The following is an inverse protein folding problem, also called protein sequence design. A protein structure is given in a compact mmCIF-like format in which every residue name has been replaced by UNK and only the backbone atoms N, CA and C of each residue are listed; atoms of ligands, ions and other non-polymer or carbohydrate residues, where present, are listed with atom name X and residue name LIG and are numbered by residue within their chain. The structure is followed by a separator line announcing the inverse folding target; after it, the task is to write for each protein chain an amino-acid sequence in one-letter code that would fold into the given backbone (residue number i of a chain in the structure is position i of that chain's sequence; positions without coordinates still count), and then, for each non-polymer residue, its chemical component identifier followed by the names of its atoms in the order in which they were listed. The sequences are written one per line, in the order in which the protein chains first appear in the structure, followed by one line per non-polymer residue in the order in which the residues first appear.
data_IF_264531945077
#
_entry.id   IF_264531945077
#
_cell.length_a   1.000
_cell.length_b   1.000
_cell.length_c   1.000
_cell.angle_alpha   90.00
_cell.angle_beta   90.00
_cell.angle_gamma   90.00
#
_symmetry.space_group_name_H-M   'P 1'
#
loop_
_entity.id
_entity.type
_entity.pdbx_description
1 polymer ?
#
# COMPACT_ATOMS: atom_id res chain seq x y z
N UNK A 1 -44.64 28.20 -14.66
CA UNK A 1 -44.77 27.75 -13.26
C UNK A 1 -43.45 27.12 -13.24
N UNK A 2 -42.50 27.98 -12.52
CA UNK A 2 -41.33 27.26 -12.19
C UNK A 2 -40.77 25.85 -11.27
N UNK A 3 -40.45 24.75 -12.32
CA UNK A 3 -40.70 23.85 -10.96
C UNK A 3 -38.59 23.62 -10.56
N UNK A 4 -38.92 24.53 -9.72
CA UNK A 4 -37.36 24.53 -9.65
C UNK A 4 -37.50 23.96 -7.77
N UNK A 5 -36.06 22.93 -7.68
CA UNK A 5 -36.21 22.18 -6.42
C UNK A 5 -35.14 23.67 -5.46
N UNK A 6 -35.43 23.19 -4.05
CA UNK A 6 -34.95 24.48 -2.87
C UNK A 6 -33.21 24.48 -3.22
N UNK A 7 -32.55 25.76 -3.06
CA UNK A 7 -31.24 25.68 -3.28
C UNK A 7 -30.47 24.34 -2.34
N UNK A 8 -30.85 24.20 -1.19
CA UNK A 8 -30.18 23.25 -0.43
C UNK A 8 -29.74 21.71 -0.93
N UNK A 9 -30.98 21.23 -2.11
CA UNK A 9 -30.97 20.06 -2.69
C UNK A 9 -29.79 20.03 -3.69
N UNK A 10 -29.47 20.92 -4.54
CA UNK A 10 -27.97 21.26 -5.07
C UNK A 10 -26.90 21.28 -4.39
N UNK A 11 -26.99 21.74 -3.13
CA UNK A 11 -26.43 21.54 -2.15
C UNK A 11 -25.69 20.53 -1.69
N UNK A 12 -26.42 19.58 -1.38
CA UNK A 12 -26.29 18.22 -0.96
C UNK A 12 -25.68 17.56 -2.15
N UNK A 13 -25.93 17.61 -3.13
CA UNK A 13 -25.84 16.86 -4.52
C UNK A 13 -24.01 17.78 -4.63
N UNK A 14 -23.52 18.94 -4.94
CA UNK A 14 -22.59 18.87 -4.61
C UNK A 14 -21.46 18.71 -3.53
N UNK A 15 -22.24 18.65 -2.50
CA UNK A 15 -21.26 17.97 -1.06
C UNK A 15 -20.85 16.63 -1.33
N UNK A 16 -22.47 15.83 -1.72
CA UNK A 16 -22.01 14.47 -1.77
C UNK A 16 -20.32 14.24 -3.08
N UNK A 17 -21.06 15.09 -4.04
CA UNK A 17 -20.38 14.71 -5.74
C UNK A 17 -18.63 15.03 -5.02
N UNK A 18 -18.38 16.16 -3.93
CA UNK A 18 -17.34 16.27 -3.59
C UNK A 18 -16.44 15.63 -3.28
N UNK A 19 -17.07 14.94 -1.68
CA UNK A 19 -16.61 13.86 -0.85
C UNK A 19 -16.70 12.55 -2.11
N UNK A 20 -17.67 12.62 -2.76
CA UNK A 20 -17.27 11.14 -4.20
C UNK A 20 -15.82 11.57 -4.67
N UNK A 21 -15.61 12.65 -5.05
CA UNK A 21 -14.60 13.01 -6.23
C UNK A 21 -13.05 12.47 -5.08
N UNK A 22 -12.83 13.49 -3.86
CA UNK A 22 -11.94 13.20 -3.05
C UNK A 22 -11.74 11.75 -2.41
N UNK A 23 -12.59 10.78 -2.19
CA UNK A 23 -12.53 9.34 -2.20
C UNK A 23 -12.17 8.55 -2.87
N UNK A 24 -12.58 9.11 -4.65
CA UNK A 24 -11.99 8.00 -5.65
C UNK A 24 -10.74 8.80 -6.59
N UNK A 25 -10.15 9.69 -6.17
CA UNK A 25 -9.02 10.53 -6.12
C UNK A 25 -8.19 8.98 -6.38
N UNK A 26 -7.25 8.24 -7.58
CA UNK A 26 -6.97 7.45 -7.68
C UNK A 26 -5.68 7.63 -7.16
N UNK A 27 -5.09 8.58 -6.75
CA UNK A 27 -3.24 9.08 -6.62
C UNK A 27 -3.33 9.01 -4.79
N UNK A 28 -4.68 8.74 -3.96
CA UNK A 28 -4.20 9.11 -2.44
C UNK A 28 -3.79 7.37 -2.10
N UNK A 29 -3.96 6.80 -2.53
CA UNK A 29 -3.54 5.48 -1.73
C UNK A 29 -2.21 4.90 -3.21
N UNK A 30 -0.91 5.62 -2.83
CA UNK A 30 -0.35 5.24 -3.48
C UNK A 30 0.17 3.37 -3.40
N UNK A 31 1.42 3.30 -4.83
CA UNK A 31 1.61 2.16 -4.63
C UNK A 31 2.18 1.69 -3.14
N UNK A 32 2.30 0.46 -2.71
CA UNK A 32 2.54 -0.13 -1.50
C UNK A 32 4.12 -0.97 -2.07
N UNK A 33 5.01 -0.91 -2.59
CA UNK A 33 5.93 -1.72 -2.93
C UNK A 33 6.57 -2.71 -2.12
N UNK A 34 6.49 -4.27 -2.49
CA UNK A 34 7.02 -4.99 -1.21
C UNK A 34 7.04 -6.84 -2.01
N UNK A 35 8.45 -7.22 -1.70
CA UNK A 35 8.57 -8.25 -1.83
C UNK A 35 8.20 -9.48 -0.68
N UNK A 36 7.36 -10.17 -1.03
CA UNK A 36 7.27 -11.76 -0.34
C UNK A 36 8.22 -12.75 -0.73
N UNK A 37 8.44 -13.42 0.26
CA UNK A 37 9.60 -14.60 0.14
C UNK A 37 8.62 -15.72 1.23
N UNK A 38 8.93 -16.78 0.54
CA UNK A 38 7.75 -17.95 0.71
C UNK A 38 8.54 -19.25 0.28
N UNK A 39 8.97 -20.42 1.55
CA UNK A 39 9.70 -21.55 1.05
C UNK A 39 8.88 -22.75 -0.01
N UNK A 40 9.37 -22.74 -0.81
CA UNK A 40 8.59 -23.51 -1.47
C UNK A 40 8.19 -25.02 -1.41
N UNK A 41 8.28 -25.61 -0.03
CA UNK A 41 7.53 -26.35 0.62
C UNK A 41 6.96 -26.29 1.58
N UNK A 42 6.45 -25.25 1.82
CA UNK A 42 5.19 -24.54 3.04
C UNK A 42 5.82 -24.23 4.02
N UNK A 43 7.25 -24.34 4.28
CA UNK A 43 7.71 -24.15 5.41
C UNK A 43 7.78 -22.70 5.91
N UNK A 44 7.79 -22.34 7.18
CA UNK A 44 7.66 -20.92 7.96
C UNK A 44 9.05 -20.58 7.56
N UNK A 45 9.49 -19.47 6.68
CA UNK A 45 10.47 -18.90 6.38
C UNK A 45 11.04 -17.86 7.88
N UNK A 46 11.75 -18.97 8.36
CA UNK A 46 12.40 -18.53 9.84
C UNK A 46 13.62 -17.35 10.03
N UNK A 47 13.67 -16.86 11.34
CA UNK A 47 14.69 -16.15 10.83
C UNK A 47 15.86 -15.83 10.57
N UNK A 48 16.52 -17.00 10.32
CA UNK A 48 18.05 -16.99 9.67
C UNK A 48 17.85 -16.26 8.31
N UNK A 49 16.66 -16.07 7.48
CA UNK A 49 16.34 -16.22 6.17
C UNK A 49 16.42 -14.62 6.32
N UNK A 50 15.47 -14.15 7.08
CA UNK A 50 15.31 -12.59 7.97
C UNK A 50 16.36 -12.21 7.93
N UNK A 51 17.47 -12.59 8.52
CA UNK A 51 18.28 -11.74 9.06
C UNK A 51 19.49 -11.90 7.54
N UNK A 52 19.27 -12.53 7.01
CA UNK A 52 20.15 -12.51 5.62
C UNK A 52 19.32 -11.37 4.65
N UNK A 53 18.55 -11.25 4.44
CA UNK A 53 17.56 -10.75 3.78
C UNK A 53 18.02 -8.93 4.03
N UNK A 54 17.65 -8.87 5.18
CA UNK A 54 18.08 -7.50 6.38
C UNK A 54 19.73 -6.91 5.46
N UNK A 55 20.33 -7.85 5.90
CA UNK A 55 21.92 -8.04 5.79
C UNK A 55 22.33 -7.92 4.03
N UNK A 56 21.68 -8.58 3.53
CA UNK A 56 21.71 -7.59 2.34
C UNK A 56 21.18 -6.73 1.53
N UNK A 57 19.94 -6.28 2.05
CA UNK A 57 19.43 -4.82 1.74
C UNK A 57 20.66 -3.91 2.68
N UNK A 58 20.56 -4.01 3.35
CA UNK A 58 21.86 -2.90 4.31
C UNK A 58 22.95 -2.83 3.30
N UNK A 59 23.27 -4.19 3.08
CA UNK A 59 25.23 -4.46 2.42
C UNK A 59 25.03 -3.80 1.00
N UNK A 60 23.38 -3.24 0.13
CA UNK A 60 23.31 -2.86 -1.17
C UNK A 60 23.32 -1.44 -0.51
N UNK A 61 22.85 -0.53 0.49
CA UNK A 61 22.62 0.41 1.02
C UNK A 61 20.72 0.75 0.26
N UNK A 62 19.96 -0.23 0.40
CA UNK A 62 19.12 -0.19 0.08
C UNK A 62 17.09 0.24 1.14
N UNK A 63 17.16 1.15 1.31
CA UNK A 63 15.99 1.22 2.42
C UNK A 63 15.12 0.74 1.95
N UNK A 64 14.15 -0.09 3.37
CA UNK A 64 13.21 -0.33 3.09
C UNK A 64 12.51 -0.23 3.88
N UNK A 65 10.92 0.26 3.84
CA UNK A 65 10.24 0.70 5.13
C UNK A 65 9.88 -0.04 6.08
N UNK A 66 9.82 -1.72 5.59
CA UNK A 66 9.33 -2.57 6.94
C UNK A 66 9.62 -4.15 6.33
N UNK A 67 10.16 -4.30 7.56
CA UNK A 67 9.95 -6.57 6.93
C UNK A 67 8.97 -6.87 8.12
N UNK A 68 7.91 -7.71 7.79
CA UNK A 68 7.50 -8.50 9.01
C UNK A 68 7.05 -10.14 8.38
N UNK A 69 7.07 -10.56 9.12
CA UNK A 69 6.60 -12.05 8.99
C UNK A 69 4.79 -12.14 9.13
N UNK A 70 4.29 -13.01 8.01
CA UNK A 70 3.05 -13.25 8.07
C UNK A 70 3.18 -14.83 7.55
N UNK A 71 2.15 -15.42 8.49
CA UNK A 71 2.02 -16.73 8.17
C UNK A 71 3.24 -17.39 7.45
N UNK A 72 4.00 -17.64 7.93
CA UNK A 72 5.55 -17.97 7.60
C UNK A 72 6.12 -17.55 6.17
N UNK A 73 5.53 -16.93 5.84
CA UNK A 73 6.21 -15.82 4.74
C UNK A 73 6.60 -14.36 5.22
N UNK A 74 7.80 -13.92 4.67
CA UNK A 74 8.69 -12.59 4.81
C UNK A 74 8.29 -11.55 4.17
N UNK A 75 7.84 -10.54 4.81
CA UNK A 75 7.04 -9.76 3.46
C UNK A 75 8.21 -8.19 3.72
N UNK A 76 8.53 -7.42 2.70
CA UNK A 76 9.61 -6.91 3.02
C UNK A 76 8.94 -5.58 1.93
N UNK A 77 8.18 -4.00 2.51
CA UNK A 77 8.07 -3.18 2.13
C UNK A 77 9.11 -2.36 1.52
N UNK A 78 9.28 -1.50 0.26
CA UNK A 78 10.03 -0.51 0.09
C UNK A 78 9.66 0.64 -0.09
N UNK A 79 10.64 1.39 -0.28
CA UNK A 79 9.64 3.36 0.08
C UNK A 79 9.29 3.77 -1.53
N UNK A 80 9.79 2.98 -2.84
CA UNK A 80 9.86 2.88 -4.10
C UNK A 80 9.89 1.51 -4.89
N UNK A 81 9.06 1.81 -6.16
CA UNK A 81 9.18 0.61 -6.85
C UNK A 81 10.56 0.15 -7.60
N UNK A 82 11.48 1.34 -7.47
CA UNK A 82 12.80 1.13 -7.96
C UNK A 82 13.55 0.62 -7.02
N UNK A 83 13.10 0.53 -5.83
CA UNK A 83 13.71 0.27 -4.63
C UNK A 83 13.89 -1.73 -4.41
N UNK A 84 12.30 -2.05 -5.05
CA UNK A 84 11.79 -3.63 -4.89
C UNK A 84 12.33 -4.19 -6.50
N UNK A 85 13.11 -3.54 -7.48
CA UNK A 85 13.38 -4.52 -8.35
C UNK A 85 14.96 -5.25 -8.40
#
# INVERSE_FOLDING_TARGET
MINQYPLWKYLLILGVLLFGIVYALPNLYGQDPAVQISSRGGEPVGAPIRDKAVATLEKADIRYKSVTEHDGRLLIRFHDSEAQL
#
